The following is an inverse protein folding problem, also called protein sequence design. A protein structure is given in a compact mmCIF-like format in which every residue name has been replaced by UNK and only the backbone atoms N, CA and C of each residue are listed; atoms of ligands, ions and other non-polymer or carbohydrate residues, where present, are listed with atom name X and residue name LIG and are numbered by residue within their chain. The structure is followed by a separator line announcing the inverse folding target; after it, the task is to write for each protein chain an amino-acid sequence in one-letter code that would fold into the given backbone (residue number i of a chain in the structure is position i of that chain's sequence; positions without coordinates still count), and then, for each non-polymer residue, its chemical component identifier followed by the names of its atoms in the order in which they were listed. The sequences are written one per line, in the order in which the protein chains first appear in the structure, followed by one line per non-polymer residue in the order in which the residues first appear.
data_IF_635315059301
#
_entry.id   IF_635315059301
#
_cell.length_a   1.000
_cell.length_b   1.000
_cell.length_c   1.000
_cell.angle_alpha   90.00
_cell.angle_beta   90.00
_cell.angle_gamma   90.00
#
_symmetry.space_group_name_H-M   'P 1'
#
loop_
_entity.id
_entity.type
_entity.pdbx_description
1 polymer ?
#
# COMPACT_ATOMS: atom_id res chain seq x y z
N UNK A 1 51.12 -11.83 1.37
CA UNK A 1 50.69 -12.33 0.00
C UNK A 1 49.35 -12.37 -0.43
N UNK A 2 48.83 -11.63 0.37
CA UNK A 2 46.79 -11.89 -0.09
C UNK A 2 46.52 -10.22 -0.82
N UNK A 3 47.20 -9.18 -0.78
CA UNK A 3 47.08 -8.02 -1.36
C UNK A 3 47.15 -7.85 -2.92
N UNK A 4 47.82 -8.50 -3.47
CA UNK A 4 47.80 -8.13 -4.93
C UNK A 4 46.70 -9.05 -5.72
N UNK A 5 46.20 -9.84 -4.97
CA UNK A 5 44.43 -10.24 -6.21
C UNK A 5 43.30 -9.15 -6.55
N UNK A 6 43.37 -8.12 -5.99
CA UNK A 6 42.22 -7.01 -6.27
C UNK A 6 42.67 -6.18 -6.98
N UNK A 7 43.53 -6.18 -7.59
CA UNK A 7 44.48 -5.06 -8.30
C UNK A 7 44.01 -5.52 -10.21
N UNK A 8 43.04 -5.95 -10.30
CA UNK A 8 42.79 -6.50 -11.67
C UNK A 8 40.96 -6.86 -11.61
N UNK A 9 40.16 -6.32 -11.35
CA UNK A 9 38.91 -5.97 -11.20
C UNK A 9 38.24 -7.11 -12.70
N UNK A 10 38.00 -8.58 -12.45
CA UNK A 10 37.37 -8.94 -13.54
C UNK A 10 35.76 -8.10 -14.16
N UNK A 11 35.77 -7.81 -15.30
CA UNK A 11 34.65 -7.34 -15.48
C UNK A 11 33.34 -7.81 -15.39
N UNK A 12 33.14 -9.08 -14.94
CA UNK A 12 31.81 -9.89 -14.29
C UNK A 12 31.87 -9.01 -12.82
N UNK A 13 33.06 -8.82 -12.09
CA UNK A 13 33.14 -8.58 -10.50
C UNK A 13 32.53 -7.07 -11.03
N UNK A 14 33.10 -6.29 -11.73
CA UNK A 14 32.22 -5.09 -11.70
C UNK A 14 30.66 -4.90 -12.30
N UNK A 15 30.28 -5.65 -12.92
CA UNK A 15 28.97 -5.72 -14.04
C UNK A 15 28.06 -6.00 -12.68
N UNK A 16 28.45 -6.93 -11.90
CA UNK A 16 27.61 -7.97 -10.85
C UNK A 16 27.10 -6.79 -9.66
N UNK A 17 28.57 -6.01 -9.31
CA UNK A 17 28.93 -5.31 -8.05
C UNK A 17 27.81 -3.63 -8.67
N UNK A 18 28.07 -3.13 -9.80
CA UNK A 18 26.99 -2.13 -10.18
C UNK A 18 25.68 -2.90 -10.75
N UNK A 19 25.26 -3.46 -10.93
CA UNK A 19 23.67 -4.55 -10.88
C UNK A 19 23.30 -4.34 -9.28
N UNK A 20 23.96 -4.99 -8.59
CA UNK A 20 23.61 -4.97 -6.71
C UNK A 20 23.64 -3.30 -6.12
N UNK A 21 24.39 -2.43 -6.90
CA UNK A 21 24.00 -1.14 -6.51
C UNK A 21 23.04 -0.62 -7.05
N UNK A 22 22.71 -0.65 -8.54
CA UNK A 22 21.64 -0.06 -8.93
C UNK A 22 19.96 -0.50 -8.26
N UNK A 23 20.27 -2.36 -7.93
CA UNK A 23 18.56 -2.76 -7.49
C UNK A 23 18.47 -2.17 -6.22
N UNK A 24 19.91 -2.07 -5.14
CA UNK A 24 19.50 -1.35 -3.75
C UNK A 24 19.10 0.10 -3.83
N UNK A 25 19.52 0.75 -5.09
CA UNK A 25 19.10 2.53 -4.98
C UNK A 25 17.78 2.03 -5.27
N UNK A 26 17.06 1.58 -6.72
CA UNK A 26 15.77 1.22 -6.38
C UNK A 26 15.17 1.02 -5.60
N UNK A 27 15.78 -0.06 -4.43
CA UNK A 27 14.60 -0.42 -3.76
C UNK A 27 14.58 0.40 -2.14
N UNK A 28 15.97 1.22 -2.30
CA UNK A 28 15.90 2.67 -1.38
C UNK A 28 14.64 3.61 -2.15
N UNK A 29 14.72 3.78 -3.21
CA UNK A 29 13.39 5.04 -4.00
C UNK A 29 12.15 4.77 -3.31
N UNK A 30 12.28 3.26 -3.52
CA UNK A 30 10.73 2.32 -3.62
C UNK A 30 10.44 2.53 -1.68
N UNK A 31 11.17 1.71 -1.20
CA UNK A 31 11.15 2.12 0.24
C UNK A 31 11.31 3.51 0.60
N UNK A 32 11.71 4.29 0.53
CA UNK A 32 11.71 5.47 0.66
C UNK A 32 10.63 6.29 1.55
N UNK A 33 9.66 6.35 1.11
CA UNK A 33 8.17 6.77 1.41
C UNK A 33 7.57 6.20 2.08
N UNK A 34 7.43 5.04 2.28
CA UNK A 34 6.90 3.99 3.90
C UNK A 34 8.01 4.33 4.99
N UNK A 35 9.12 3.74 4.49
CA UNK A 35 9.88 4.34 5.83
C UNK A 35 10.03 5.43 6.73
N UNK A 36 10.05 6.42 5.72
CA UNK A 36 9.88 7.81 5.90
C UNK A 36 8.26 7.96 6.65
N UNK A 37 7.23 7.88 6.39
CA UNK A 37 6.09 7.31 7.47
C UNK A 37 6.43 6.23 8.62
N UNK A 38 6.86 5.53 8.41
CA UNK A 38 7.37 4.78 9.83
C UNK A 38 7.76 5.67 10.86
N UNK A 39 9.22 6.59 10.49
CA UNK A 39 10.02 6.83 11.11
C UNK A 39 9.07 8.21 11.74
N UNK A 40 8.16 8.58 10.61
CA UNK A 40 7.67 9.65 11.31
C UNK A 40 6.55 9.34 12.50
N UNK A 41 6.03 8.33 12.33
CA UNK A 41 5.36 7.60 13.20
C UNK A 41 5.96 7.48 14.41
N UNK A 42 7.09 7.07 14.79
CA UNK A 42 7.95 6.79 15.46
C UNK A 42 8.61 8.06 16.53
N UNK A 43 8.67 9.11 15.43
CA UNK A 43 9.02 10.41 16.31
C UNK A 43 8.15 10.49 16.86
N UNK A 44 6.84 10.83 16.42
CA UNK A 44 5.98 11.35 17.32
C UNK A 44 5.43 10.33 18.42
N UNK A 45 5.58 9.07 18.96
CA UNK A 45 5.45 8.42 19.98
C UNK A 45 6.91 8.85 21.07
N UNK A 46 7.68 9.10 20.39
CA UNK A 46 8.82 9.73 21.24
C UNK A 46 8.51 11.07 22.07
N UNK A 47 8.00 11.64 20.97
CA UNK A 47 7.82 13.21 21.20
C UNK A 47 6.69 13.14 22.05
N UNK A 48 5.43 12.39 22.16
CA UNK A 48 4.53 12.27 23.02
C UNK A 48 4.79 11.49 24.34
N UNK A 49 5.77 10.48 24.30
CA UNK A 49 6.28 10.05 25.82
C UNK A 49 6.88 10.82 26.31
N UNK A 50 7.58 11.84 25.70
CA UNK A 50 8.35 12.83 26.82
C UNK A 50 7.39 14.25 27.43
N UNK A 51 5.90 14.39 27.25
CA UNK A 51 4.79 14.01 28.26
C UNK A 51 4.55 15.84 27.73
N UNK A 52 4.83 16.11 26.63
CA UNK A 52 4.31 17.13 26.32
C UNK A 52 2.94 17.73 25.59
N UNK A 53 2.01 16.84 25.87
CA UNK A 53 0.35 16.45 25.77
C UNK A 53 -0.16 16.13 26.56
N UNK A 54 -1.40 16.55 27.33
CA UNK A 54 -2.26 16.10 28.02
C UNK A 54 -2.97 14.41 27.07
N UNK A 55 -2.52 13.53 27.46
CA UNK A 55 -3.13 12.36 26.47
C UNK A 55 -5.05 12.21 26.78
N UNK A 56 -5.04 12.47 25.62
CA UNK A 56 -6.09 12.46 25.00
C UNK A 56 -5.94 10.77 24.45
N UNK A 57 -6.87 10.18 25.36
CA UNK A 57 -6.75 8.82 24.51
C UNK A 57 -6.29 8.32 23.10
N UNK A 58 -5.31 7.95 23.03
CA UNK A 58 -4.64 7.72 21.62
C UNK A 58 -6.14 6.82 21.13
N UNK A 59 -6.55 7.36 19.72
CA UNK A 59 -7.69 6.48 19.40
C UNK A 59 -6.88 5.03 19.05
N UNK A 60 -7.76 4.34 19.67
CA UNK A 60 -7.13 3.02 19.01
C UNK A 60 -6.65 2.58 17.67
N UNK A 61 -5.63 2.20 17.37
CA UNK A 61 -5.02 2.50 16.11
C UNK A 61 -5.73 1.46 15.10
N UNK A 62 -6.68 1.74 14.49
CA UNK A 62 -7.80 1.97 13.16
C UNK A 62 -7.26 0.28 12.70
N UNK A 63 -7.82 -0.83 12.15
CA UNK A 63 -7.59 -1.56 11.08
C UNK A 63 -6.97 -1.22 10.20
N UNK A 64 -5.77 -1.21 9.77
CA UNK A 64 -4.75 -1.02 9.21
C UNK A 64 -5.01 -1.22 7.48
N UNK A 65 -6.33 -1.71 7.61
CA UNK A 65 -7.17 -2.41 5.56
C UNK A 65 -8.89 -1.77 5.92
N UNK A 66 -8.63 -1.33 4.63
CA UNK A 66 -9.93 -0.70 4.46
C UNK A 66 -10.27 -1.80 3.44
N UNK A 67 -10.88 -3.05 3.30
CA UNK A 67 -11.91 -3.25 2.60
C UNK A 67 -13.62 -2.97 1.94
N UNK A 68 -13.60 -2.71 0.58
CA UNK A 68 -14.53 -2.18 0.30
C UNK A 68 -15.19 -3.60 -0.78
N UNK A 69 -16.65 -3.79 -0.19
CA UNK A 69 -17.26 -5.36 -0.84
C UNK A 69 -17.82 -5.77 0.06
N UNK A 70 -18.93 -7.30 -0.47
CA UNK A 70 -19.41 -8.08 0.59
C UNK A 70 -18.62 -8.69 1.70
N UNK A 71 -18.91 -8.62 3.04
CA UNK A 71 -18.29 -9.09 4.09
C UNK A 71 -18.44 -10.50 4.01
N UNK A 72 -19.86 -11.25 3.37
CA UNK A 72 -20.09 -12.51 3.16
C UNK A 72 -19.63 -13.43 1.84
N UNK A 73 -18.81 -12.25 1.07
CA UNK A 73 -18.15 -12.97 -0.21
C UNK A 73 -16.71 -13.98 0.01
N UNK A 74 -16.51 -14.66 -0.89
CA UNK A 74 -15.51 -15.63 -0.07
C UNK A 74 -14.18 -14.99 -0.29
N UNK A 75 -14.39 -13.67 -0.53
CA UNK A 75 -12.82 -12.69 -0.69
C UNK A 75 -12.42 -12.66 0.61
N UNK A 76 -13.73 -11.90 1.41
CA UNK A 76 -13.42 -11.30 2.75
C UNK A 76 -13.44 -12.45 3.60
N UNK A 77 -13.91 -13.74 3.49
CA UNK A 77 -13.49 -14.77 4.24
C UNK A 77 -11.79 -15.13 4.24
N UNK A 78 -10.83 -14.75 3.61
CA UNK A 78 -9.79 -14.60 3.45
C UNK A 78 -9.09 -13.81 4.57
N UNK A 79 -9.70 -12.36 4.94
CA UNK A 79 -9.36 -11.65 5.60
C UNK A 79 -9.09 -12.59 6.88
N UNK A 80 -10.50 -12.75 7.57
CA UNK A 80 -10.75 -13.13 8.77
C UNK A 80 -10.22 -14.76 9.24
N UNK A 81 -9.36 -15.54 8.11
CA UNK A 81 -8.51 -16.60 8.13
C UNK A 81 -6.87 -16.01 8.44
N UNK A 82 -6.97 -14.86 7.96
CA UNK A 82 -5.13 -14.08 8.31
C UNK A 82 -5.31 -13.82 9.42
N UNK A 83 -6.41 -13.56 10.32
CA UNK A 83 -6.45 -12.62 11.56
C UNK A 83 -6.04 -10.88 11.36
N UNK A 84 -6.31 -10.99 9.34
CA UNK A 84 -5.90 -9.07 9.50
C UNK A 84 -7.21 -8.15 10.00
N UNK A 85 -6.76 -7.54 10.92
CA UNK A 85 -8.12 -6.44 11.05
C UNK A 85 -8.24 -5.59 9.97
N UNK A 86 -9.63 -5.84 9.59
CA UNK A 86 -10.53 -5.05 8.49
C UNK A 86 -11.21 -4.38 8.71
N UNK A 87 -11.50 -3.17 8.00
CA UNK A 87 -12.64 -2.25 8.22
C UNK A 87 -13.29 -2.52 6.81
N UNK A 88 -14.58 -3.42 7.23
CA UNK A 88 -15.75 -3.68 6.16
C UNK A 88 -16.38 -3.22 5.47
N UNK A 89 -16.55 -2.08 4.59
CA UNK A 89 -17.77 -1.50 4.18
C UNK A 89 -17.99 -2.20 2.88
N UNK A 90 -19.76 -2.22 2.78
CA UNK A 90 -20.20 -2.39 1.33
C UNK A 90 -20.39 -1.85 0.19
N UNK A 91 -20.59 -0.13 0.71
CA UNK A 91 -21.16 0.69 -0.37
C UNK A 91 -19.63 1.39 -0.73
N UNK A 92 -19.84 2.30 -1.73
CA UNK A 92 -18.46 3.00 -2.03
C UNK A 92 -18.18 4.58 -1.13
N UNK A 93 -19.71 5.54 -1.31
CA UNK A 93 -19.78 6.58 -0.35
C UNK A 93 -19.27 6.03 1.14
N UNK A 94 -19.75 5.27 1.95
CA UNK A 94 -19.28 4.50 2.81
C UNK A 94 -18.18 4.55 2.94
N UNK A 95 -17.02 3.70 2.13
CA UNK A 95 -16.27 3.81 1.80
C UNK A 95 -15.06 4.70 2.01
N UNK A 96 -15.33 6.02 0.95
CA UNK A 96 -14.70 6.71 0.71
C UNK A 96 -14.98 7.99 2.14
N UNK A 97 -16.31 8.05 2.75
CA UNK A 97 -16.18 8.80 4.18
C UNK A 97 -14.98 7.77 5.38
N UNK A 98 -14.92 6.92 5.48
CA UNK A 98 -14.21 6.14 5.83
C UNK A 98 -12.91 6.44 5.81
N UNK A 99 -12.91 6.45 4.37
CA UNK A 99 -10.43 6.84 3.75
C UNK A 99 -10.58 7.86 4.52
N UNK A 100 -11.64 8.69 4.30
CA UNK A 100 -11.50 10.33 4.67
C UNK A 100 -10.94 10.61 5.87
N UNK A 101 -11.44 9.79 6.74
CA UNK A 101 -10.68 9.92 8.26
C UNK A 101 -9.51 9.07 8.88
N UNK A 102 -9.18 8.91 7.61
CA UNK A 102 -7.31 8.09 7.33
C UNK A 102 -7.02 7.13 8.42
N UNK A 103 -5.85 6.66 8.41
CA UNK A 103 -5.29 5.76 9.08
C UNK A 103 -4.90 4.42 8.30
N UNK A 104 -5.66 4.25 7.51
CA UNK A 104 -5.29 3.20 6.12
C UNK A 104 -3.94 3.06 5.67
N UNK A 105 -3.60 1.87 5.73
CA UNK A 105 -1.83 1.46 4.95
C UNK A 105 -2.33 1.06 3.85
N UNK A 106 -3.41 0.22 3.38
CA UNK A 106 -3.98 -0.19 2.33
C UNK A 106 -5.62 -0.15 1.84
N UNK A 107 -6.12 0.35 0.77
CA UNK A 107 -7.66 -0.45 0.20
C UNK A 107 -7.64 -1.61 -0.35
N UNK A 108 -8.08 -2.45 0.16
CA UNK A 108 -8.89 -3.70 -0.65
C UNK A 108 -10.31 -3.48 -1.50
N UNK A 109 -10.26 -3.33 -3.21
CA UNK A 109 -11.89 -3.19 -3.71
C UNK A 109 -12.29 -4.68 -4.30
N UNK A 110 -13.38 -4.84 -3.82
CA UNK A 110 -13.92 -6.42 -4.53
C UNK A 110 -14.40 -6.03 -5.81
N UNK A 111 -13.93 -5.99 -7.15
CA UNK A 111 -14.58 -5.89 -8.43
C UNK A 111 -14.84 -6.92 -8.62
N UNK A 112 -14.63 -8.27 -8.19
CA UNK A 112 -16.02 -9.26 -8.84
C UNK A 112 -17.44 -8.85 -8.96
N UNK A 113 -17.62 -8.02 -8.56
CA UNK A 113 -19.42 -7.39 -9.03
C UNK A 113 -19.17 -6.31 -10.30
N UNK A 114 -19.56 -6.34 -11.40
CA UNK A 114 -19.33 -5.38 -12.17
C UNK A 114 -20.22 -4.04 -11.81
N UNK A 115 -19.79 -3.58 -11.12
CA UNK A 115 -20.04 -2.06 -10.01
C UNK A 115 -19.74 -1.18 -11.04
N UNK A 116 -20.82 -0.21 -11.92
CA UNK A 116 -20.20 0.73 -12.45
C UNK A 116 -19.97 1.76 -11.10
N UNK A 117 -20.11 1.65 -9.83
CA UNK A 117 -19.77 2.35 -8.83
C UNK A 117 -18.27 2.59 -8.41
N UNK A 118 -17.60 0.95 -8.94
CA UNK A 118 -16.15 0.54 -8.92
C UNK A 118 -14.97 1.45 -9.34
N UNK A 119 -15.67 2.05 -10.44
CA UNK A 119 -14.79 3.07 -11.16
C UNK A 119 -14.53 4.49 -10.51
N UNK A 120 -15.78 4.85 -9.65
CA UNK A 120 -16.08 5.75 -8.70
C UNK A 120 -15.04 5.99 -8.17
N UNK A 121 -15.25 5.20 -7.07
CA UNK A 121 -13.97 4.33 -6.08
C UNK A 121 -12.64 4.33 -6.39
N UNK A 122 -12.24 4.14 -7.51
CA UNK A 122 -10.43 3.96 -7.73
C UNK A 122 -10.46 5.61 -8.47
N UNK A 123 -11.28 6.27 -9.26
CA UNK A 123 -10.91 7.45 -9.70
C UNK A 123 -10.47 8.43 -7.83
N UNK A 124 -11.84 8.61 -7.00
CA UNK A 124 -11.80 9.42 -5.95
C UNK A 124 -11.01 8.79 -4.99
N UNK A 125 -10.45 7.56 -4.71
CA UNK A 125 -9.93 7.38 -3.55
C UNK A 125 -8.39 7.77 -4.64
N UNK A 126 -8.17 7.67 -5.75
CA UNK A 126 -6.63 8.72 -6.35
C UNK A 126 -6.54 9.88 -6.21
N UNK A 127 -7.73 10.87 -6.20
CA UNK A 127 -7.89 11.81 -5.82
C UNK A 127 -7.83 12.16 -4.61
N UNK A 128 -8.11 11.41 -3.41
CA UNK A 128 -7.67 11.37 -2.03
C UNK A 128 -6.44 11.45 -1.43
N UNK A 129 -5.87 10.28 -2.18
CA UNK A 129 -4.84 9.61 -1.56
C UNK A 129 -3.84 9.12 -2.49
N UNK A 130 -3.47 9.70 -3.45
CA UNK A 130 -2.33 8.61 -4.66
C UNK A 130 -1.31 7.70 -4.14
N UNK A 131 -0.78 8.12 -2.88
CA UNK A 131 0.18 7.36 -1.78
C UNK A 131 0.01 6.06 -1.47
N UNK A 132 -1.44 6.05 -1.14
CA UNK A 132 -1.75 4.67 -0.23
C UNK A 132 -1.98 3.48 -1.77
N UNK A 133 -1.78 2.72 -1.05
CA UNK A 133 -1.27 1.56 -2.09
C UNK A 133 -2.70 0.47 -2.48
N UNK A 134 -3.53 0.12 -3.37
CA UNK A 134 -4.94 -0.12 -3.98
C UNK A 134 -4.92 -1.51 -4.53
N UNK A 135 -5.31 -2.63 -3.80
CA UNK A 135 -5.44 -3.71 -3.97
C UNK A 135 -6.82 -3.98 -5.14
N UNK A 136 -6.73 -4.54 -5.96
CA UNK A 136 -8.31 -5.39 -6.61
C UNK A 136 -8.39 -6.47 -6.66
N UNK A 137 -9.86 -6.93 -6.16
CA UNK A 137 -9.59 -8.16 -6.09
C UNK A 137 -10.79 -8.23 -6.70
N UNK A 138 -10.77 -9.47 -7.75
CA UNK A 138 -11.98 -9.86 -8.40
C UNK A 138 -11.76 -11.12 -9.63
N UNK A 139 -12.45 -11.20 -9.98
CA UNK A 139 -12.93 -12.59 -11.24
C UNK A 139 -12.20 -12.19 -12.40
N UNK A 140 -12.11 -10.50 -12.65
CA UNK A 140 -11.98 -10.26 -14.09
C UNK A 140 -10.38 -10.91 -15.02
N UNK A 141 -10.36 -11.19 -15.84
CA UNK A 141 -9.26 -11.78 -16.80
C UNK A 141 -8.31 -10.33 -16.63
N UNK A 142 -6.99 -10.95 -16.63
CA UNK A 142 -5.39 -9.60 -16.41
C UNK A 142 -6.05 -8.75 -17.61
N UNK A 143 -6.38 -8.78 -19.10
CA UNK A 143 -7.14 -8.23 -19.80
C UNK A 143 -7.86 -7.18 -19.74
N UNK A 144 -8.71 -7.61 -19.11
CA UNK A 144 -10.22 -7.05 -19.28
C UNK A 144 -9.78 -5.57 -17.97
N UNK A 145 -9.10 -6.25 -17.04
CA UNK A 145 -8.56 -5.32 -15.83
C UNK A 145 -7.48 -4.41 -16.30
N UNK A 146 -7.00 -4.84 -17.22
CA UNK A 146 -5.40 -3.44 -17.73
C UNK A 146 -6.30 -2.71 -18.69
N UNK A 147 -7.58 -2.94 -19.67
CA UNK A 147 -8.28 -2.33 -20.45
C UNK A 147 -9.42 -1.15 -19.79
N UNK A 148 -9.54 -1.71 -18.45
CA UNK A 148 -10.36 -0.88 -17.80
C UNK A 148 -9.26 0.01 -17.33
N UNK A 149 -8.18 0.01 -16.94
CA UNK A 149 -7.59 0.67 -16.07
C UNK A 149 -6.90 1.53 -17.05
N UNK A 150 -6.48 1.77 -18.57
CA UNK A 150 -6.71 2.25 -19.48
C UNK A 150 -7.61 3.05 -19.73
N UNK A 151 -8.96 2.77 -19.53
CA UNK A 151 -10.12 3.67 -19.94
C UNK A 151 -10.30 4.56 -18.71
N UNK A 152 -9.57 4.37 -17.69
CA UNK A 152 -9.75 5.31 -16.51
C UNK A 152 -8.60 6.21 -16.23
N UNK A 153 -7.39 6.20 -17.38
CA UNK A 153 -6.19 6.78 -17.74
C UNK A 153 -5.22 6.24 -15.90
N UNK A 154 -5.47 5.23 -15.59
CA UNK A 154 -4.72 4.67 -14.62
C UNK A 154 -3.52 4.42 -15.00
N UNK A 155 -3.70 3.36 -16.22
CA UNK A 155 -2.21 3.17 -16.99
C UNK A 155 -1.70 3.93 -17.99
N UNK A 156 -0.85 4.77 -18.11
CA UNK A 156 0.06 5.17 -19.69
C UNK A 156 0.04 4.09 -20.92
#
# INVERSE_FOLDING_TARGET
MLADRFAHPNPVTNMVMGLALMLLLVGLVVFAKPVARLLDRVNLKAMQAQGLADPEPDPEPGPPVLWVGDRNGPNAAVLDRLAVPADVVGDVDEALDHFADGGYTVVVADLSRADPRADRLLTSLRELDADTPLLLAGALSRDAMLDRFRALGLLA
#
